data_IF_875492908306
#
_entry.id   IF_875492908306
#
_cell.length_a   1.000
_cell.length_b   1.000
_cell.length_c   1.000
_cell.angle_alpha   90.00
_cell.angle_beta   90.00
_cell.angle_gamma   90.00
#
_symmetry.space_group_name_H-M   'P 1'
#
loop_
_entity.id
_entity.type
_entity.pdbx_description
1 polymer ?
#
# COMPACT_ATOMS: atom_id res chain seq x y z
N UNK A 1 -6.42 13.86 -26.36
CA UNK A 1 -5.54 13.08 -25.59
C UNK A 1 -6.09 11.60 -25.32
N UNK A 2 -5.41 10.96 -25.85
CA UNK A 2 -5.63 9.24 -26.30
C UNK A 2 -6.11 8.85 -24.68
N UNK A 3 -6.44 7.95 -24.20
CA UNK A 3 -6.69 6.68 -23.18
C UNK A 3 -5.72 6.23 -22.84
N UNK A 4 -5.07 5.97 -23.73
CA UNK A 4 -3.27 5.57 -22.89
C UNK A 4 -2.57 6.59 -22.84
N UNK A 5 -2.72 7.96 -23.25
CA UNK A 5 -1.85 8.99 -22.36
C UNK A 5 -2.22 9.16 -21.04
N UNK A 6 -3.52 9.15 -20.86
CA UNK A 6 -4.04 9.21 -19.60
C UNK A 6 -3.64 7.98 -18.85
N UNK A 7 -4.00 7.06 -18.85
CA UNK A 7 -3.40 5.90 -17.89
C UNK A 7 -1.79 6.08 -17.87
N UNK A 8 -1.23 6.41 -18.97
CA UNK A 8 -0.02 6.59 -18.75
C UNK A 8 0.42 7.72 -17.65
N UNK A 9 -0.18 8.94 -17.85
CA UNK A 9 0.25 10.14 -16.55
C UNK A 9 -0.56 9.48 -14.90
N UNK A 10 -1.60 9.12 -15.07
CA UNK A 10 -1.84 8.51 -13.95
C UNK A 10 -1.64 7.43 -13.06
N UNK A 11 -0.71 6.52 -13.84
CA UNK A 11 0.63 5.60 -12.81
C UNK A 11 1.67 5.98 -12.66
N UNK A 12 2.02 7.14 -13.59
CA UNK A 12 3.58 7.57 -12.88
C UNK A 12 2.77 8.73 -11.80
N UNK A 13 2.14 8.96 -12.25
CA UNK A 13 1.46 10.43 -10.71
C UNK A 13 1.15 9.04 -9.22
N UNK A 14 0.91 7.85 -9.85
CA UNK A 14 0.96 7.16 -8.60
C UNK A 14 2.44 6.90 -7.68
N UNK A 15 3.15 6.71 -8.90
CA UNK A 15 4.32 6.30 -8.65
C UNK A 15 5.44 7.56 -8.02
N UNK A 16 5.03 8.76 -8.03
CA UNK A 16 5.32 10.01 -7.41
C UNK A 16 4.40 10.06 -6.24
N UNK A 17 3.22 9.88 -6.18
CA UNK A 17 2.58 9.81 -5.47
C UNK A 17 3.11 8.70 -3.92
N UNK A 18 4.06 7.74 -3.97
CA UNK A 18 4.41 6.73 -3.39
C UNK A 18 5.44 6.92 -2.94
N UNK A 19 6.43 7.41 -3.72
CA UNK A 19 7.77 8.48 -3.22
C UNK A 19 6.91 9.62 -2.16
N UNK A 20 6.45 10.24 -2.49
CA UNK A 20 5.38 11.35 -1.32
C UNK A 20 5.22 10.99 -0.08
N UNK A 21 4.65 9.90 -0.06
CA UNK A 21 3.91 9.33 0.80
C UNK A 21 5.09 8.29 1.66
N UNK A 22 5.94 7.84 1.66
CA UNK A 22 7.02 7.63 2.36
C UNK A 22 8.42 8.78 2.92
N UNK A 23 7.85 10.00 2.17
CA UNK A 23 8.53 11.34 2.78
C UNK A 23 7.63 11.39 3.54
N UNK A 24 6.81 11.13 3.69
CA UNK A 24 5.60 11.38 5.13
C UNK A 24 5.65 10.46 6.22
N UNK A 25 5.71 9.94 5.83
CA UNK A 25 6.19 8.37 6.82
C UNK A 25 6.87 8.31 7.36
N UNK A 26 7.99 8.86 7.24
CA UNK A 26 9.94 9.11 7.67
C UNK A 26 10.26 10.63 7.83
N UNK A 27 10.01 11.27 6.66
CA UNK A 27 10.51 12.57 7.40
C UNK A 27 9.88 13.28 7.28
N UNK A 28 8.58 13.80 6.84
CA UNK A 28 8.12 14.89 7.66
C UNK A 28 6.37 14.69 7.26
N UNK A 29 5.85 14.52 8.73
CA UNK A 29 6.00 14.74 10.45
C UNK A 29 6.84 13.34 10.79
N UNK A 30 7.04 12.33 9.62
CA UNK A 30 7.23 11.55 10.37
C UNK A 30 6.84 10.37 11.44
N UNK A 31 7.47 9.41 11.72
CA UNK A 31 6.85 8.42 12.70
C UNK A 31 6.12 7.47 12.97
N UNK A 32 5.84 6.77 11.58
CA UNK A 32 4.87 5.90 10.64
C UNK A 32 4.76 4.87 11.77
N UNK A 33 6.24 4.05 12.21
CA UNK A 33 6.15 2.90 12.51
C UNK A 33 6.10 2.99 14.12
N UNK A 34 6.10 4.40 14.80
CA UNK A 34 5.96 4.47 16.33
C UNK A 34 4.41 4.50 16.44
N UNK A 35 3.76 5.39 15.75
CA UNK A 35 2.52 5.44 15.52
C UNK A 35 1.49 4.00 15.41
N UNK A 36 2.49 3.44 13.84
CA UNK A 36 1.60 2.04 13.54
C UNK A 36 1.57 0.63 14.67
N UNK A 37 2.60 0.96 15.77
CA UNK A 37 2.79 -0.16 16.77
C UNK A 37 1.95 0.18 17.72
N UNK A 38 1.84 1.70 18.28
CA UNK A 38 0.64 2.13 19.48
C UNK A 38 -0.69 1.87 18.85
N UNK A 39 -1.08 1.92 17.28
CA UNK A 39 -2.55 1.48 16.96
C UNK A 39 -2.64 0.38 16.65
N UNK A 40 -1.73 -1.05 16.47
CA UNK A 40 -1.49 -2.02 16.23
C UNK A 40 -0.77 -3.02 16.89
N UNK A 41 -0.28 -3.01 18.08
CA UNK A 41 0.99 -3.52 18.83
C UNK A 41 0.77 -4.96 18.19
N UNK A 42 -0.09 -5.62 18.25
CA UNK A 42 -0.07 -7.16 17.89
C UNK A 42 0.49 -7.65 16.68
N UNK A 43 0.35 -6.72 16.17
CA UNK A 43 0.57 -6.91 13.98
C UNK A 43 1.85 -5.93 13.68
N UNK A 44 2.79 -5.28 14.89
CA UNK A 44 3.50 -4.28 14.47
C UNK A 44 5.02 -5.31 15.82
N UNK A 45 4.82 -5.77 16.54
CA UNK A 45 5.29 -6.47 17.89
C UNK A 45 6.87 -6.90 16.62
N UNK A 46 6.77 -7.42 15.93
CA UNK A 46 7.96 -8.04 15.25
C UNK A 46 8.56 -7.25 14.17
N UNK A 47 7.92 -5.47 13.85
CA UNK A 47 8.31 -4.71 12.85
C UNK A 47 9.79 -3.90 13.18
N UNK A 48 10.55 -3.42 12.36
CA UNK A 48 11.83 -2.72 12.47
C UNK A 48 12.00 -1.94 11.23
N UNK A 49 12.36 -0.78 11.38
CA UNK A 49 12.51 0.44 9.84
C UNK A 49 13.23 -0.50 8.90
N UNK A 50 13.96 -1.16 8.85
CA UNK A 50 14.47 -1.77 7.85
C UNK A 50 13.71 -2.99 7.23
N UNK A 51 12.16 -3.35 7.91
CA UNK A 51 11.44 -4.14 6.88
C UNK A 51 10.52 -3.05 6.68
N UNK A 52 10.29 -2.34 7.27
CA UNK A 52 9.18 -1.24 6.56
C UNK A 52 9.68 -1.00 5.78
N UNK A 53 10.87 0.00 5.77
CA UNK A 53 11.42 0.40 4.50
C UNK A 53 11.71 -0.18 3.54
N UNK A 54 11.61 -1.60 3.34
CA UNK A 54 11.74 -2.83 2.63
C UNK A 54 10.51 -2.63 1.78
N UNK A 55 9.39 -2.75 2.68
CA UNK A 55 7.96 -3.01 2.40
C UNK A 55 7.71 -1.61 1.64
N UNK A 56 8.63 -0.67 1.49
CA UNK A 56 7.66 0.53 1.08
C UNK A 56 8.67 0.98 -0.41
N UNK A 57 9.76 0.47 -0.30
CA UNK A 57 10.43 0.28 -1.75
C UNK A 57 10.22 -1.06 -2.43
N UNK A 58 9.32 -1.89 -2.09
CA UNK A 58 8.78 -2.72 -3.02
C UNK A 58 7.28 -2.58 -3.61
N UNK A 59 6.48 -1.41 -2.43
CA UNK A 59 5.14 -0.70 -3.33
C UNK A 59 5.88 0.15 -4.18
N UNK A 60 6.54 0.95 -4.22
CA UNK A 60 6.98 1.98 -5.52
C UNK A 60 7.05 1.16 -6.26
N UNK A 61 8.37 0.00 -6.44
CA UNK A 61 8.64 -0.74 -7.46
C UNK A 61 7.24 -1.38 -8.24
N UNK A 62 6.61 -1.88 -7.52
CA UNK A 62 5.58 -2.48 -7.78
C UNK A 62 4.63 -1.25 -8.53
N UNK A 63 4.55 0.03 -8.05
CA UNK A 63 3.44 1.06 -8.57
C UNK A 63 4.43 1.66 -10.32
N UNK A 64 5.81 1.34 -10.23
CA UNK A 64 6.65 1.42 -11.58
C UNK A 64 6.46 0.55 -12.27
N UNK A 65 6.61 -0.64 -11.90
CA UNK A 65 6.17 -2.00 -12.74
C UNK A 65 4.63 -1.96 -13.27
N UNK A 66 3.73 -1.24 -12.69
CA UNK A 66 2.18 -1.03 -12.55
C UNK A 66 2.50 -0.36 -14.05
N UNK A 67 2.84 1.06 -14.08
CA UNK A 67 3.11 1.83 -15.11
C UNK A 67 3.74 1.14 -16.18
N UNK A 68 4.99 0.64 -16.55
CA UNK A 68 5.34 0.37 -17.23
C UNK A 68 4.76 -0.79 -17.87
N UNK A 69 3.85 -1.34 -17.08
CA UNK A 69 3.10 -2.74 -17.82
C UNK A 69 1.34 -2.61 -18.20
N UNK A 70 0.99 -1.29 -17.60
CA UNK A 70 -0.19 -0.81 -17.96
C UNK A 70 -1.17 -1.13 -19.06
N UNK A 71 -0.55 -1.10 -20.28
CA UNK A 71 -1.45 -1.53 -21.52
C UNK A 71 -1.34 -3.56 -21.63
N UNK A 72 -0.06 -3.99 -21.02
CA UNK A 72 0.07 -5.33 -21.08
C UNK A 72 -0.49 -6.21 -19.95
N UNK A 73 -0.73 -5.58 -18.86
CA UNK A 73 -1.31 -6.34 -17.38
C UNK A 73 -2.63 -5.11 -16.82
N UNK A 74 -3.35 -4.74 -17.19
CA UNK A 74 -4.42 -3.89 -16.52
C UNK A 74 -4.38 -4.48 -15.35
N UNK A 75 -4.92 -5.57 -15.08
CA UNK A 75 -4.86 -6.27 -13.51
C UNK A 75 -3.97 -5.85 -12.76
N UNK A 76 -2.74 -6.11 -12.77
CA UNK A 76 -1.43 -5.82 -12.14
C UNK A 76 -1.80 -3.99 -11.70
N UNK A 77 -1.49 -2.93 -12.61
CA UNK A 77 -1.68 -1.99 -12.68
C UNK A 77 -2.56 -1.62 -11.51
N UNK A 78 -3.42 -1.87 -11.99
CA UNK A 78 -5.23 -1.54 -11.55
C UNK A 78 -4.76 -1.98 -9.57
N UNK A 79 -4.47 -3.28 -9.57
CA UNK A 79 -4.08 -3.58 -8.27
C UNK A 79 -3.35 -2.93 -7.66
N UNK A 80 -2.10 -2.24 -8.30
CA UNK A 80 -1.46 -1.51 -7.39
C UNK A 80 -1.72 0.25 -7.12
N UNK A 81 -3.03 0.39 -7.92
CA UNK A 81 -4.00 1.57 -7.37
C UNK A 81 -4.71 1.33 -6.60
N UNK A 82 -5.31 -0.03 -6.29
CA UNK A 82 -6.08 -0.77 -5.24
C UNK A 82 -5.44 -0.66 -4.18
N UNK A 83 -4.10 -1.19 -3.80
CA UNK A 83 -3.44 -1.15 -2.89
C UNK A 83 -2.71 0.06 -2.34
N UNK A 84 -2.71 1.58 -2.95
CA UNK A 84 -2.44 2.41 -2.33
C UNK A 84 -3.80 3.44 -1.82
N UNK A 85 -4.86 2.84 -2.28
CA UNK A 85 -6.17 3.45 -2.06
C UNK A 85 -6.45 2.33 -0.56
N UNK A 86 -6.16 1.51 -0.34
CA UNK A 86 -6.76 0.60 1.04
C UNK A 86 -5.28 0.80 2.02
N UNK A 87 -4.53 1.53 0.91
CA UNK A 87 -2.89 1.77 2.27
C UNK A 87 -3.50 3.05 2.63
N UNK A 88 -4.13 3.89 2.13
CA UNK A 88 -4.81 5.26 2.65
C UNK A 88 -5.95 5.01 3.89
N UNK A 89 -6.75 3.88 3.68
CA UNK A 89 -8.03 3.85 4.48
C UNK A 89 -7.42 2.82 5.74
N UNK A 90 -5.51 2.46 5.53
CA UNK A 90 -5.53 2.06 6.66
C UNK A 90 -4.98 2.89 7.58
N UNK A 91 -3.87 3.96 7.33
CA UNK A 91 -4.01 5.29 7.58
C UNK A 91 -4.65 5.80 8.37
N UNK A 92 -6.13 6.20 7.53
CA UNK A 92 -7.53 6.78 8.18
C UNK A 92 -8.07 6.25 8.92
N UNK A 93 -7.51 4.61 9.41
CA UNK A 93 -8.72 3.88 10.98
C UNK A 93 -7.38 3.87 11.61
N UNK A 94 -5.82 3.58 11.64
CA UNK A 94 -5.09 4.10 12.16
C UNK A 94 -5.49 5.24 13.13
N UNK A 95 -5.43 6.73 12.73
CA UNK A 95 -5.79 8.01 12.88
C UNK A 95 -6.46 8.02 13.77
N UNK A 96 -8.09 7.60 13.06
CA UNK A 96 -9.43 7.38 13.79
C UNK A 96 -9.23 6.41 15.15
N UNK A 97 -8.43 5.84 14.86
CA UNK A 97 -8.10 4.49 16.60
C UNK A 97 -7.20 5.58 17.43
N UNK A 98 -6.63 5.92 16.96
CA UNK A 98 -5.32 6.69 17.92
C UNK A 98 -5.98 8.38 18.60
N UNK A 99 -6.49 8.54 17.85
CA UNK A 99 -7.49 10.19 17.66
C UNK A 99 -5.95 10.93 17.51
N UNK A 100 -5.60 10.75 16.08
CA UNK A 100 -4.08 11.73 15.80
C UNK A 100 -3.77 11.35 15.04
N UNK A 101 -3.02 12.40 14.20
CA UNK A 101 -2.55 12.12 13.30
C UNK A 101 -1.85 10.76 13.01
N UNK A 102 -1.46 10.20 11.62
CA UNK A 102 -0.94 9.16 11.55
C UNK A 102 0.05 9.85 10.18
N UNK A 103 1.20 9.36 10.16
CA UNK A 103 2.21 9.90 9.09
C UNK A 103 1.53 8.87 7.89
N UNK A 104 1.50 9.70 6.91
CA UNK A 104 1.00 8.97 5.46
C UNK A 104 -0.50 9.20 5.06
N UNK A 105 -0.96 9.50 6.20
CA UNK A 105 -2.51 10.17 6.16
C UNK A 105 -2.58 11.24 5.02
N UNK A 106 -2.18 12.02 4.93
CA UNK A 106 -2.33 13.37 4.19
C UNK A 106 -2.26 13.13 2.92
N UNK A 107 -0.56 12.40 2.39
CA UNK A 107 -0.24 11.90 1.22
C UNK A 107 -1.52 11.25 0.93
N UNK A 108 -2.46 10.02 1.71
CA UNK A 108 -3.08 9.10 1.29
C UNK A 108 -4.38 9.61 0.82
N UNK A 109 -4.77 10.55 2.03
CA UNK A 109 -6.05 11.19 1.28
C UNK A 109 -6.16 12.48 0.21
N UNK A 110 -5.06 13.04 -0.18
CA UNK A 110 -4.42 13.82 -1.17
C UNK A 110 -4.09 13.72 -2.20
N UNK A 111 -3.54 12.42 -2.55
CA UNK A 111 -3.10 11.98 -3.29
C UNK A 111 -3.16 10.14 -4.07
N UNK A 112 -3.41 9.23 -2.84
CA UNK A 112 -3.25 8.26 -3.39
C UNK A 112 -5.16 7.87 -3.66
N UNK A 113 -6.08 8.32 -2.40
CA UNK A 113 -7.52 8.27 -2.98
C UNK A 113 -8.03 8.80 -4.46
N UNK A 114 -7.61 9.86 -5.13
CA UNK A 114 -8.34 10.59 -6.02
C UNK A 114 -7.34 10.35 -7.06
N UNK A 115 -6.33 9.13 -7.06
CA UNK A 115 -5.14 9.14 -8.50
C UNK A 115 -5.85 7.50 -8.39
N UNK A 116 -5.79 6.95 -7.33
CA UNK A 116 -6.21 5.68 -7.55
C UNK A 116 -7.81 5.41 -7.87
N UNK A 117 -8.83 6.36 -7.73
CA UNK A 117 -9.93 6.33 -8.27
C UNK A 117 -9.95 6.93 -10.08
N UNK A 118 -9.29 7.71 -10.53
CA UNK A 118 -8.63 8.49 -11.68
C UNK A 118 -7.88 7.51 -12.29
N UNK A 119 -7.43 6.39 -11.97
CA UNK A 119 -6.47 4.89 -12.27
C UNK A 119 -7.74 3.93 -13.07
N UNK A 120 -8.72 3.78 -11.93
CA UNK A 120 -9.59 3.02 -12.58
C UNK A 120 -10.37 3.73 -13.58
N UNK A 121 -11.02 5.12 -13.60
CA UNK A 121 -11.73 5.71 -14.10
C UNK A 121 -11.19 5.62 -15.79
N UNK A 122 -9.45 5.92 -15.76
CA UNK A 122 -9.45 5.92 -17.16
C UNK A 122 -9.05 4.55 -17.95
N UNK A 123 -9.49 3.16 -17.09
CA UNK A 123 -9.68 2.16 -18.07
C UNK A 123 -11.28 2.18 -18.35
N UNK A 124 -12.29 3.02 -17.61
CA UNK A 124 -13.75 2.66 -18.09
C UNK A 124 -14.25 3.01 -19.95
N UNK A 125 -13.00 3.31 -20.87
CA UNK A 125 -13.16 2.99 -22.12
C UNK A 125 -12.09 2.47 -22.63
N UNK A 126 -11.41 1.33 -21.93
CA UNK A 126 -10.54 0.37 -22.52
C UNK A 126 -11.74 -0.72 -22.76
N UNK A 127 -11.43 -1.37 -23.86
CA UNK A 127 -11.64 -2.33 -24.27
C UNK A 127 -11.47 -3.70 -23.03
N UNK A 128 -10.10 -3.60 -22.59
CA UNK A 128 -9.62 -4.91 -21.54
C UNK A 128 -9.98 -4.32 -20.38
N UNK A 129 -11.10 -3.34 -19.88
CA UNK A 129 -11.57 -3.07 -19.09
C UNK A 129 -13.16 -4.33 -19.04
N UNK A 130 -13.28 -5.00 -17.85
CA UNK A 130 -13.94 -5.60 -17.67
C UNK A 130 -14.87 -5.74 -15.87
N UNK A 131 -15.71 -6.27 -15.57
CA UNK A 131 -15.87 -5.91 -14.36
C UNK A 131 -15.17 -7.10 -13.30
N UNK A 132 -14.46 -8.07 -13.86
CA UNK A 132 -13.72 -8.92 -13.76
C UNK A 132 -12.18 -8.11 -13.48
N UNK A 133 -11.52 -7.70 -14.73
CA UNK A 133 -10.30 -6.98 -14.66
C UNK A 133 -10.14 -5.66 -13.17
N UNK A 134 -11.36 -5.37 -12.76
CA UNK A 134 -11.62 -4.62 -11.63
C UNK A 134 -11.85 -5.79 -10.13
N UNK A 135 -12.54 -6.23 -10.08
CA UNK A 135 -12.54 -7.46 -9.02
C UNK A 135 -10.96 -8.45 -8.91
N UNK A 136 -10.78 -8.54 -10.40
CA UNK A 136 -9.42 -9.25 -9.77
C UNK A 136 -8.39 -8.09 -9.81
N UNK A 137 -8.23 -7.09 -9.68
CA UNK A 137 -7.47 -5.97 -9.81
C UNK A 137 -7.54 -5.73 -7.64
N UNK A 138 -8.58 -5.46 -7.65
CA UNK A 138 -9.13 -5.13 -6.34
C UNK A 138 -8.69 -6.45 -4.84
N UNK A 139 -9.11 -8.16 -5.46
CA UNK A 139 -8.58 -8.66 -4.70
C UNK A 139 -6.85 -8.97 -5.00
N UNK A 140 -6.58 -8.86 -6.06
CA UNK A 140 -4.74 -8.74 -5.94
C UNK A 140 -4.16 -7.25 -5.06
N UNK A 141 -4.71 -6.29 -5.63
CA UNK A 141 -3.91 -5.69 -4.30
C UNK A 141 -4.27 -5.49 -3.27
N UNK A 142 -5.78 -6.23 -2.49
CA UNK A 142 -5.83 -6.38 -1.10
C UNK A 142 -4.69 -7.38 -0.90
N UNK A 143 -4.30 -8.35 -1.80
CA UNK A 143 -3.46 -9.61 -1.19
C UNK A 143 -2.58 -9.13 -1.29
N UNK A 144 -1.55 -8.15 -2.22
CA UNK A 144 -0.06 -7.04 -2.10
C UNK A 144 0.05 -6.51 -1.13
N UNK A 145 -1.33 -5.96 -0.35
CA UNK A 145 -1.55 -4.82 0.69
C UNK A 145 -1.34 -5.36 2.14
N UNK A 146 -1.84 -6.84 1.82
CA UNK A 146 -1.99 -7.76 3.09
C UNK A 146 -0.32 -8.53 3.39
N UNK A 147 0.27 -8.72 2.54
CA UNK A 147 1.83 -9.76 2.10
C UNK A 147 2.68 -9.36 3.82
N UNK A 148 2.71 -7.81 3.96
CA UNK A 148 3.45 -7.25 5.11
C UNK A 148 2.91 -7.76 6.83
N UNK A 149 1.34 -7.49 7.04
CA UNK A 149 1.11 -7.95 7.81
C UNK A 149 0.76 -9.64 7.92
N UNK A 150 0.94 -10.50 6.88
CA UNK A 150 0.99 -11.59 7.01
C UNK A 150 2.30 -12.30 7.27
N UNK A 151 3.39 -11.50 6.88
CA UNK A 151 4.87 -11.87 7.13
C UNK A 151 5.22 -11.82 8.55
N UNK A 152 4.68 -10.30 9.14
CA UNK A 152 5.14 -10.31 10.54
C UNK A 152 3.83 -11.03 11.63
N UNK A 153 2.63 -11.86 11.70
CA UNK A 153 1.87 -13.08 11.85
C UNK A 153 2.95 -14.33 12.35
N UNK A 154 3.57 -14.36 11.13
CA UNK A 154 4.30 -15.76 10.86
C UNK A 154 5.82 -15.48 11.41
N UNK A 155 6.41 -14.42 11.97
CA UNK A 155 7.35 -14.25 12.51
C UNK A 155 7.24 -14.26 14.19
N UNK A 156 5.90 -13.60 14.09
CA UNK A 156 5.31 -13.56 15.61
C UNK A 156 5.31 -15.40 15.98
N UNK A 157 4.94 -15.95 15.28
CA UNK A 157 4.66 -17.35 15.74
C UNK A 157 5.92 -18.55 15.86
N UNK A 158 6.58 -17.71 15.08
CA UNK A 158 8.00 -18.22 14.99
C UNK A 158 8.95 -17.95 16.17
N UNK A 159 8.94 -16.89 16.40
CA UNK A 159 9.69 -16.45 18.06
C UNK A 159 8.56 -17.05 19.69
N UNK A 160 7.67 -16.79 19.11
CA UNK A 160 6.86 -17.41 20.26
C UNK A 160 6.94 -19.02 20.48
N UNK A 161 6.77 -19.49 19.68
CA UNK A 161 7.72 -21.18 19.35
C UNK A 161 8.68 -20.97 19.88
N UNK A 162 10.06 -20.62 19.59
CA UNK A 162 10.63 -20.47 20.04
C UNK A 162 11.44 -20.42 21.65
N UNK A 163 10.34 -19.61 21.97
CA UNK A 163 10.67 -19.05 23.75
C UNK A 163 10.47 -20.04 24.52
N UNK A 164 8.83 -20.66 23.74
CA UNK A 164 8.47 -21.92 24.48
C UNK A 164 9.91 -23.06 24.41
N UNK A 165 9.69 -23.35 23.00
CA UNK A 165 10.88 -24.38 23.49
C UNK A 165 12.42 -24.17 24.32
N UNK A 166 12.76 -22.85 24.55
CA UNK A 166 13.76 -22.19 25.18
C UNK A 166 13.41 -22.51 26.70
N UNK A 167 12.49 -22.38 27.15
CA UNK A 167 11.80 -22.49 28.36
C UNK A 167 11.57 -21.04 28.85
N UNK A 168 11.62 -20.01 28.35
CA UNK A 168 11.45 -18.16 29.10
C UNK A 168 9.89 -18.30 28.80
N UNK A 169 8.61 -18.97 28.86
CA UNK A 169 7.61 -18.96 28.60
C UNK A 169 7.03 -19.86 29.55
#
# INVERSE_FOLDING_TARGET
MSSGDRQERVFWALTAASCAHVVEEYIWPGGFLEAAKEAAPEVFAHSSTPIIVGVNAAMIAGCALGALTRRRSPVLSLAMAGLLFENAVIHGAGSLRLKRYMPGLATGLALYVPLSLKAFDSYRKSPAYRRSTAVGAAVLGTAFHSIPFVAFAARRARSTKAAVVAGEV
#
